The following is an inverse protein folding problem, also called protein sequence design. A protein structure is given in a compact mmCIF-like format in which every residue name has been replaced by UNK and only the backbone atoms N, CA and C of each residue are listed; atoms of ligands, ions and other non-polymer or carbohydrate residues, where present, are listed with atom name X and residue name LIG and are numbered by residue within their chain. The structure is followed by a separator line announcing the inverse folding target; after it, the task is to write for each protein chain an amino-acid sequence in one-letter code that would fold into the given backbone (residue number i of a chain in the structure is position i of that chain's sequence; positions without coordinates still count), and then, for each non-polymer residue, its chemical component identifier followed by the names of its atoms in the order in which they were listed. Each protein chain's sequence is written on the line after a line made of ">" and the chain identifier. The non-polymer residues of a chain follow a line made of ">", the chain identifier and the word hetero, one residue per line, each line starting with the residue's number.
data_IF_551559218611
#
_entry.id   IF_551559218611
#
_cell.length_a   1.000
_cell.length_b   1.000
_cell.length_c   1.000
_cell.angle_alpha   90.00
_cell.angle_beta   90.00
_cell.angle_gamma   90.00
#
_symmetry.space_group_name_H-M   'P 1'
#
loop_
_entity.id
_entity.type
_entity.pdbx_description
1 polymer ?
#
# COMPACT_ATOMS: atom_id res chain seq x y z
N UNK A 1 -6.87 -2.40 21.78
CA UNK A 1 -5.91 -2.80 21.78
C UNK A 1 -5.09 -2.62 20.70
N UNK A 2 -3.76 -2.44 20.28
CA UNK A 2 -2.76 -2.12 19.00
C UNK A 2 -3.17 -3.11 18.11
N UNK A 3 -3.94 -3.27 17.15
CA UNK A 3 -3.56 -3.93 15.62
C UNK A 3 -2.07 -4.25 15.68
N UNK A 4 -1.30 -5.57 15.41
CA UNK A 4 -0.64 -5.75 15.22
C UNK A 4 -0.50 -7.24 13.95
N UNK A 5 0.28 -6.67 12.94
CA UNK A 5 0.83 -8.03 11.95
C UNK A 5 2.16 -8.24 11.52
N UNK A 6 2.45 -9.46 11.96
CA UNK A 6 3.72 -9.96 11.82
C UNK A 6 4.87 -8.58 13.22
N UNK A 7 5.65 -7.84 12.33
CA UNK A 7 6.62 -7.10 12.56
C UNK A 7 5.66 -5.70 12.65
N UNK A 8 4.56 -5.38 12.50
CA UNK A 8 4.21 -3.80 12.36
C UNK A 8 2.83 -3.52 13.13
N UNK A 9 2.82 -2.37 13.78
CA UNK A 9 2.17 -1.89 14.76
C UNK A 9 1.41 -0.99 13.70
N UNK A 10 -0.29 -1.57 13.91
CA UNK A 10 -1.10 -0.96 12.59
C UNK A 10 -1.83 0.01 13.62
N UNK A 11 -1.80 1.26 13.15
CA UNK A 11 -2.66 2.41 13.49
C UNK A 11 -3.55 3.18 12.99
N UNK A 12 -3.87 3.90 12.68
CA UNK A 12 -5.46 4.71 12.18
C UNK A 12 -5.27 3.98 10.24
N UNK A 13 -6.39 4.46 9.75
CA UNK A 13 -6.77 4.29 8.54
C UNK A 13 -6.50 5.62 7.92
N UNK A 14 -5.30 5.85 7.00
CA UNK A 14 -5.01 6.67 5.91
C UNK A 14 -6.31 6.71 5.00
N UNK A 15 -6.52 5.42 4.37
CA UNK A 15 -8.00 5.77 3.34
C UNK A 15 -8.61 4.52 3.43
N UNK A 16 -9.89 4.45 2.96
CA UNK A 16 -10.77 3.59 2.79
C UNK A 16 -11.08 3.42 1.28
N UNK A 17 -11.09 2.56 0.88
CA UNK A 17 -12.00 2.33 -1.51
C UNK A 17 -12.30 0.97 -1.25
N UNK A 18 -13.53 1.08 -2.39
CA UNK A 18 -14.36 -0.45 -2.59
C UNK A 18 -13.91 -1.90 -2.28
N UNK A 19 -12.58 -1.53 -2.34
CA UNK A 19 -11.41 -3.18 -2.41
C UNK A 19 -10.31 -2.55 -1.61
N UNK A 20 -10.33 -1.76 -0.78
CA UNK A 20 -9.14 -1.86 0.29
C UNK A 20 -9.31 -0.94 1.06
N UNK A 21 -8.56 -0.98 2.46
CA UNK A 21 -8.10 -0.29 3.08
C UNK A 21 -6.80 0.20 3.79
N UNK A 22 -6.29 1.31 3.32
CA UNK A 22 -5.02 1.79 3.97
C UNK A 22 -4.95 2.06 4.72
N UNK A 23 -4.09 1.44 6.11
CA UNK A 23 -3.48 1.96 7.50
C UNK A 23 -2.10 2.23 7.69
N UNK A 24 -1.92 3.68 8.54
CA UNK A 24 -0.22 3.81 9.13
C UNK A 24 0.02 2.57 9.49
N UNK A 25 1.33 2.17 9.76
CA UNK A 25 1.76 1.40 10.31
C UNK A 25 3.41 1.33 10.78
N UNK A 26 4.06 0.90 11.99
CA UNK A 26 5.25 1.27 12.38
C UNK A 26 5.83 -0.35 12.09
N UNK A 27 7.06 -0.61 11.76
CA UNK A 27 7.63 -1.07 11.96
C UNK A 27 8.71 -1.28 13.37
N UNK A 28 8.43 -2.22 14.05
CA UNK A 28 8.84 -2.43 15.57
C UNK A 28 10.30 -2.73 15.56
N UNK A 29 10.89 -2.79 14.69
CA UNK A 29 12.10 -3.46 14.57
C UNK A 29 13.09 -2.01 13.98
N UNK A 30 12.38 -1.78 12.92
CA UNK A 30 13.61 -0.37 12.12
C UNK A 30 12.67 1.31 13.11
N UNK A 31 11.66 0.62 13.18
CA UNK A 31 11.02 2.06 13.44
C UNK A 31 10.45 2.86 12.35
N UNK A 32 10.39 2.66 11.24
CA UNK A 32 10.00 3.24 10.18
C UNK A 32 8.40 3.19 9.89
N UNK A 33 8.01 4.48 9.11
CA UNK A 33 6.32 4.60 9.13
C UNK A 33 6.28 4.29 7.74
N UNK A 34 5.11 3.14 7.43
CA UNK A 34 4.82 2.69 5.75
C UNK A 34 2.96 2.77 6.39
N UNK A 35 2.42 2.48 4.66
CA UNK A 35 1.39 2.50 4.85
C UNK A 35 1.13 0.63 4.57
N UNK A 36 0.26 0.27 4.98
CA UNK A 36 -0.23 -1.05 4.91
C UNK A 36 -1.75 -0.93 4.05
N UNK A 37 -1.66 -1.47 2.48
CA UNK A 37 -3.12 -1.64 2.14
C UNK A 37 -3.33 -3.31 2.15
N UNK A 38 -4.36 -3.34 2.73
CA UNK A 38 -5.72 -4.60 3.51
C UNK A 38 -6.30 -4.44 1.90
N UNK A 39 -6.45 -5.52 1.58
CA UNK A 39 -7.25 -6.10 0.28
C UNK A 39 -8.34 -7.18 0.69
N UNK A 40 -9.60 -7.18 0.33
CA UNK A 40 -10.48 -7.98 1.40
C UNK A 40 -10.78 -8.84 0.17
N UNK A 41 -9.78 -9.96 0.43
CA UNK A 41 -10.13 -11.13 -1.05
C UNK A 41 -11.07 -11.91 -1.31
N UNK A 42 -12.59 -11.78 -0.68
CA UNK A 42 -13.66 -12.11 -1.41
C UNK A 42 -14.28 -10.80 -2.23
N UNK A 43 -13.74 -9.51 -2.03
CA UNK A 43 -13.82 -8.34 -3.44
C UNK A 43 -13.44 -8.62 -4.22
N UNK A 44 -12.20 -8.57 -4.34
CA UNK A 44 -11.08 -8.79 -5.25
C UNK A 44 -11.23 -10.11 -6.57
N UNK A 45 -11.47 -11.20 -5.64
CA UNK A 45 -11.76 -12.58 -6.41
C UNK A 45 -13.36 -12.47 -6.78
N UNK A 46 -14.40 -11.36 -6.62
CA UNK A 46 -15.43 -11.49 -7.05
C UNK A 46 -15.79 -10.40 -8.29
N UNK A 47 -14.54 -9.45 -8.37
CA UNK A 47 -14.69 -8.31 -9.41
C UNK A 47 -13.26 -8.46 -9.96
N UNK A 48 -12.47 -9.83 -10.24
CA UNK A 48 -11.41 -10.12 -11.58
C UNK A 48 -10.77 -9.05 -11.44
N UNK A 49 -10.00 -8.23 -10.46
CA UNK A 49 -9.16 -7.30 -9.87
C UNK A 49 -7.73 -7.47 -10.76
N UNK A 50 -7.34 -8.70 -11.05
CA UNK A 50 -5.95 -9.32 -11.52
C UNK A 50 -5.06 -8.79 -12.79
N UNK A 51 -6.00 -7.78 -13.37
CA UNK A 51 -5.36 -7.93 -15.20
C UNK A 51 -4.73 -6.26 -14.81
N UNK A 52 -4.89 -5.37 -14.09
CA UNK A 52 -4.67 -3.76 -14.02
C UNK A 52 -3.50 -3.06 -13.09
N UNK A 53 -2.84 -4.28 -12.51
CA UNK A 53 -1.70 -3.58 -11.35
C UNK A 53 0.06 -3.18 -11.86
N UNK A 54 -0.04 -3.36 -13.07
CA UNK A 54 1.11 -2.55 -13.99
C UNK A 54 0.88 -2.56 -14.99
N UNK A 55 0.78 -0.89 -15.70
CA UNK A 55 1.81 -0.48 -16.38
C UNK A 55 1.85 0.94 -16.25
N UNK A 56 1.95 1.80 -15.12
CA UNK A 56 2.79 3.34 -15.57
C UNK A 56 3.36 3.96 -15.01
N UNK A 57 4.60 3.27 -14.79
CA UNK A 57 5.96 4.24 -14.63
C UNK A 57 7.18 3.74 -15.32
N UNK A 58 6.97 3.31 -16.70
CA UNK A 58 8.05 3.71 -17.59
C UNK A 58 8.01 4.60 -18.58
N UNK A 59 7.18 5.70 -18.10
CA UNK A 59 7.38 6.83 -19.19
C UNK A 59 8.81 7.80 -18.70
N UNK A 60 9.35 7.84 -19.27
CA UNK A 60 10.76 8.63 -19.58
C UNK A 60 11.60 9.33 -18.12
N UNK A 61 12.59 8.81 -17.82
CA UNK A 61 13.92 9.40 -17.44
C UNK A 61 14.62 10.09 -18.41
N UNK A 62 14.20 10.98 -19.25
CA UNK A 62 15.26 11.92 -19.64
C UNK A 62 15.09 13.38 -19.31
N UNK A 63 16.33 13.79 -18.06
CA UNK A 63 17.60 14.12 -18.76
C UNK A 63 17.75 15.39 -18.13
N UNK A 64 18.69 15.77 -17.37
CA UNK A 64 19.48 16.39 -16.63
C UNK A 64 19.50 17.50 -17.25
N UNK A 65 19.27 18.45 -16.06
CA UNK A 65 19.85 19.56 -15.95
C UNK A 65 21.39 19.82 -16.04
N UNK A 66 22.51 20.73 -16.67
CA UNK A 66 23.13 21.22 -16.60
C UNK A 66 23.62 22.70 -16.43
N UNK A 67 23.59 23.56 -15.85
CA UNK A 67 24.03 24.64 -15.84
C UNK A 67 22.60 26.09 -15.98
#
# INVERSE_FOLDING_TARGET
>A
GRTRVGRYELGRTLGEGTFAKVKFARNVETGENVAIKILDKDKVLKHKMIAQVLPSCLSSSSSSDPT
#
